data_IF_982829144772
#
_entry.id   IF_982829144772
#
_cell.length_a   1.000
_cell.length_b   1.000
_cell.length_c   1.000
_cell.angle_alpha   90.00
_cell.angle_beta   90.00
_cell.angle_gamma   90.00
#
_symmetry.space_group_name_H-M   'P 1'
#
loop_
_entity.id
_entity.type
_entity.pdbx_description
1 polymer ?
#
# COMPACT_ATOMS: atom_id res chain seq x y z
N UNK A 1 48.00 -37.92 -17.83
CA UNK A 1 46.86 -37.69 -18.16
C UNK A 1 45.99 -36.55 -16.84
N UNK A 2 46.73 -35.71 -16.82
CA UNK A 2 46.46 -34.82 -15.79
C UNK A 2 46.45 -33.22 -16.33
N UNK A 3 47.20 -32.45 -17.48
CA UNK A 3 47.28 -31.95 -18.13
C UNK A 3 46.15 -31.22 -19.17
N UNK A 4 45.67 -32.21 -19.75
CA UNK A 4 44.40 -32.22 -20.77
C UNK A 4 42.99 -31.72 -20.25
N UNK A 5 42.97 -31.98 -18.56
CA UNK A 5 41.67 -31.83 -18.02
C UNK A 5 41.72 -30.78 -17.67
N UNK A 6 42.60 -29.88 -17.29
CA UNK A 6 42.79 -28.24 -16.84
C UNK A 6 42.53 -27.00 -17.93
N UNK A 7 42.78 -27.48 -19.04
CA UNK A 7 42.83 -26.58 -20.63
C UNK A 7 40.98 -26.45 -20.60
N UNK A 8 40.78 -27.22 -20.95
CA UNK A 8 39.13 -27.31 -21.38
C UNK A 8 38.11 -26.73 -20.48
N UNK A 9 38.95 -26.36 -19.18
CA UNK A 9 37.83 -25.77 -17.97
C UNK A 9 38.17 -24.16 -18.34
N UNK A 10 39.47 -24.17 -18.38
CA UNK A 10 40.07 -22.74 -19.20
C UNK A 10 39.62 -21.94 -20.16
N UNK A 11 39.65 -22.91 -21.27
CA UNK A 11 38.52 -22.73 -22.39
C UNK A 11 37.36 -21.92 -21.97
N UNK A 12 36.37 -23.03 -21.20
CA UNK A 12 35.09 -23.06 -20.96
C UNK A 12 35.05 -21.57 -20.03
N UNK A 13 35.78 -21.49 -19.07
CA UNK A 13 35.98 -20.40 -18.31
C UNK A 13 35.98 -19.00 -18.85
N UNK A 14 37.24 -18.69 -19.92
CA UNK A 14 37.30 -17.59 -20.72
C UNK A 14 36.36 -17.37 -21.71
N UNK A 15 35.58 -18.43 -22.33
CA UNK A 15 34.53 -18.45 -22.79
C UNK A 15 32.87 -18.06 -22.81
N UNK A 16 32.91 -18.22 -21.25
CA UNK A 16 32.01 -18.26 -20.04
C UNK A 16 31.90 -16.28 -19.60
N UNK A 17 33.00 -15.78 -19.37
CA UNK A 17 33.88 -14.67 -18.97
C UNK A 17 33.65 -13.77 -20.11
N UNK A 18 33.74 -14.27 -21.51
CA UNK A 18 33.44 -13.31 -22.78
C UNK A 18 31.94 -12.98 -22.96
N UNK A 19 31.14 -14.13 -22.72
CA UNK A 19 29.69 -13.69 -22.38
C UNK A 19 29.43 -12.81 -21.13
N UNK A 20 30.00 -13.23 -20.37
CA UNK A 20 29.63 -12.50 -19.02
C UNK A 20 30.19 -11.43 -19.10
N UNK A 21 31.30 -10.39 -19.87
CA UNK A 21 31.54 -9.01 -19.84
C UNK A 21 30.68 -8.72 -21.30
N UNK A 22 29.91 -9.17 -22.30
CA UNK A 22 29.19 -8.87 -23.37
C UNK A 22 27.79 -8.57 -22.33
N UNK A 23 27.62 -9.63 -21.42
CA UNK A 23 25.91 -8.94 -20.78
C UNK A 23 26.21 -8.21 -19.62
N UNK A 24 27.35 -7.85 -19.24
CA UNK A 24 27.39 -7.05 -18.45
C UNK A 24 27.63 -5.50 -19.46
N UNK A 25 27.92 -5.20 -20.06
CA UNK A 25 28.41 -3.84 -21.13
C UNK A 25 27.23 -2.84 -20.75
N UNK A 26 26.07 -3.46 -20.91
CA UNK A 26 24.74 -2.13 -20.90
C UNK A 26 25.35 -1.53 -19.31
N UNK A 27 25.53 -2.60 -18.78
CA UNK A 27 25.07 -2.38 -16.60
C UNK A 27 26.64 -1.56 -16.56
N UNK A 28 27.61 -1.91 -16.87
CA UNK A 28 28.56 -1.13 -16.97
C UNK A 28 28.49 0.21 -17.08
N UNK A 29 28.05 0.78 -18.39
CA UNK A 29 27.86 1.75 -19.09
C UNK A 29 26.84 2.68 -18.36
N UNK A 30 25.58 1.97 -18.19
CA UNK A 30 24.82 2.22 -16.88
C UNK A 30 25.48 3.31 -15.43
N UNK A 31 25.77 2.32 -14.88
CA UNK A 31 26.85 2.42 -13.55
C UNK A 31 27.70 4.12 -14.02
N UNK A 32 28.72 4.24 -15.05
CA UNK A 32 29.34 5.31 -15.36
C UNK A 32 28.06 6.13 -15.47
N UNK A 33 27.24 6.49 -16.26
CA UNK A 33 26.43 7.70 -17.08
C UNK A 33 25.83 7.74 -15.46
N UNK A 34 25.39 6.59 -14.66
CA UNK A 34 24.95 7.24 -13.40
C UNK A 34 25.31 8.37 -12.63
N UNK A 35 26.39 7.80 -12.28
CA UNK A 35 27.93 8.42 -11.45
C UNK A 35 27.89 9.90 -12.10
N UNK A 36 27.82 10.22 -13.52
CA UNK A 36 28.23 11.57 -13.67
C UNK A 36 27.35 12.28 -14.27
N UNK A 37 26.21 11.75 -14.59
CA UNK A 37 25.16 12.76 -15.06
C UNK A 37 23.53 12.04 -14.48
N UNK A 38 23.45 11.44 -13.39
CA UNK A 38 22.66 10.64 -12.69
C UNK A 38 21.78 9.46 -13.49
N UNK A 39 20.33 9.45 -12.71
CA UNK A 39 19.69 8.41 -13.64
C UNK A 39 18.83 8.60 -14.73
N UNK A 40 18.48 9.63 -15.11
CA UNK A 40 17.76 10.05 -16.29
C UNK A 40 18.66 9.37 -17.42
N UNK A 41 20.07 10.14 -17.82
CA UNK A 41 20.96 9.39 -18.41
C UNK A 41 21.16 8.51 -18.34
N UNK A 42 21.86 7.79 -17.24
CA UNK A 42 21.98 6.46 -17.19
C UNK A 42 20.83 5.60 -17.78
N UNK A 43 19.91 5.40 -17.25
CA UNK A 43 18.84 4.67 -18.48
C UNK A 43 18.56 5.22 -19.86
N UNK A 44 18.86 5.95 -19.82
CA UNK A 44 18.83 6.32 -21.61
C UNK A 44 19.86 5.76 -22.56
N UNK A 45 20.98 5.79 -21.95
CA UNK A 45 22.53 4.86 -22.29
C UNK A 45 22.43 3.39 -21.73
N UNK A 46 21.35 2.61 -20.96
CA UNK A 46 21.46 1.63 -21.00
C UNK A 46 20.43 0.68 -22.01
N UNK A 47 19.61 1.81 -22.34
CA UNK A 47 18.83 1.72 -23.26
C UNK A 47 19.40 0.88 -24.77
N UNK A 48 20.07 2.55 -25.06
CA UNK A 48 20.46 2.20 -26.29
C UNK A 48 21.64 1.28 -26.47
N UNK A 49 22.21 1.41 -25.41
CA UNK A 49 23.83 -0.13 -25.34
C UNK A 49 23.28 -1.23 -25.12
N UNK A 50 21.83 -1.85 -24.72
CA UNK A 50 21.18 -3.12 -25.03
C UNK A 50 20.64 -3.16 -26.27
N UNK A 51 19.89 -2.32 -27.01
CA UNK A 51 19.37 -1.85 -28.42
C UNK A 51 20.90 -2.07 -29.24
N UNK A 52 22.16 -1.66 -29.01
CA UNK A 52 23.06 -1.68 -30.09
C UNK A 52 23.88 -3.27 -29.89
N UNK A 53 23.90 -3.97 -28.07
CA UNK A 53 24.33 -4.99 -28.33
C UNK A 53 23.29 -6.32 -28.76
N UNK A 54 22.23 -6.27 -28.47
CA UNK A 54 20.66 -7.30 -29.25
C UNK A 54 21.36 -7.06 -31.12
N UNK A 55 21.44 -5.55 -31.02
CA UNK A 55 21.38 -5.29 -32.92
C UNK A 55 22.60 -6.19 -33.38
N UNK A 56 24.02 -5.92 -32.61
CA UNK A 56 25.13 -6.82 -33.06
C UNK A 56 24.93 -8.10 -32.66
N UNK A 57 24.55 -8.51 -31.84
CA UNK A 57 24.40 -10.48 -31.81
C UNK A 57 23.55 -10.56 -32.61
N UNK A 58 22.73 -10.74 -32.87
CA UNK A 58 21.62 -10.39 -34.66
C UNK A 58 21.93 -10.06 -35.84
N UNK A 59 23.07 -9.42 -35.91
CA UNK A 59 23.89 -8.74 -36.72
C UNK A 59 24.43 -10.51 -37.46
N UNK A 60 25.39 -10.73 -36.64
CA UNK A 60 26.85 -11.38 -36.16
C UNK A 60 26.27 -13.29 -36.31
N UNK A 61 24.90 -13.35 -35.16
CA UNK A 61 25.23 -14.43 -35.19
C UNK A 61 23.46 -14.97 -35.73
N UNK A 62 22.47 -14.48 -36.04
CA UNK A 62 21.14 -14.27 -36.79
C UNK A 62 20.29 -14.92 -36.02
N UNK A 63 20.91 -15.22 -34.82
CA UNK A 63 20.13 -15.70 -33.60
C UNK A 63 20.27 -14.92 -32.79
N UNK A 64 18.71 -14.55 -31.62
CA UNK A 64 19.01 -13.42 -30.17
C UNK A 64 18.44 -14.95 -29.52
N UNK A 65 19.29 -14.87 -28.33
CA UNK A 65 18.42 -15.86 -26.93
C UNK A 65 17.23 -14.28 -26.69
N UNK A 66 15.87 -15.47 -26.27
CA UNK A 66 14.91 -14.99 -26.19
C UNK A 66 15.16 -14.06 -24.51
N UNK A 67 15.88 -14.67 -23.75
CA UNK A 67 15.50 -13.95 -22.41
C UNK A 67 16.58 -12.91 -23.02
N UNK A 68 17.08 -12.63 -23.55
CA UNK A 68 17.81 -10.76 -24.29
C UNK A 68 16.84 -9.86 -24.01
N UNK A 69 16.03 -10.41 -25.58
CA UNK A 69 15.07 -10.07 -26.12
C UNK A 69 13.94 -9.16 -24.62
N UNK A 70 13.14 -10.47 -24.10
CA UNK A 70 12.43 -9.93 -23.01
C UNK A 70 12.94 -9.16 -22.34
N UNK A 71 14.57 -8.97 -21.64
CA UNK A 71 14.68 -8.18 -20.79
C UNK A 71 15.10 -7.02 -20.99
N UNK A 72 15.39 -6.87 -23.13
CA UNK A 72 15.46 -5.64 -23.29
C UNK A 72 14.22 -4.73 -23.53
N UNK A 73 13.09 -5.50 -23.79
CA UNK A 73 11.33 -5.28 -24.15
C UNK A 73 11.59 -4.80 -22.45
N UNK A 74 11.29 -5.41 -21.38
CA UNK A 74 11.30 -4.48 -20.08
C UNK A 74 12.11 -3.24 -20.06
N UNK A 75 13.01 -3.44 -19.85
CA UNK A 75 14.15 -2.54 -19.50
C UNK A 75 13.85 -1.04 -20.88
N UNK A 76 13.32 -1.16 -22.07
CA UNK A 76 12.85 -0.45 -23.17
C UNK A 76 11.49 0.35 -22.58
N UNK A 77 10.52 -0.43 -22.16
CA UNK A 77 9.15 -0.10 -21.32
C UNK A 77 9.63 0.50 -20.30
N UNK A 78 10.11 -0.04 -19.33
CA UNK A 78 10.01 0.48 -17.87
C UNK A 78 11.28 1.59 -18.10
N UNK A 79 12.09 1.63 -18.66
CA UNK A 79 12.81 3.00 -18.86
C UNK A 79 12.86 3.92 -19.21
N UNK A 80 11.82 3.45 -20.60
CA UNK A 80 11.40 4.48 -22.02
C UNK A 80 10.24 5.46 -20.93
N UNK A 81 9.58 4.47 -20.44
CA UNK A 81 8.62 5.08 -19.24
C UNK A 81 9.39 6.16 -18.38
N UNK A 82 10.00 6.02 -17.85
CA UNK A 82 11.40 6.80 -16.82
C UNK A 82 11.83 7.80 -17.50
N UNK A 83 11.85 7.59 -18.85
CA UNK A 83 12.71 8.69 -19.54
C UNK A 83 11.36 9.83 -20.61
N UNK A 84 10.13 8.69 -20.45
CA UNK A 84 9.13 9.75 -21.30
C UNK A 84 8.48 10.69 -19.85
N UNK A 85 8.52 10.63 -18.53
CA UNK A 85 8.04 11.21 -17.38
C UNK A 85 9.66 11.65 -16.67
N UNK A 86 10.36 12.15 -17.93
CA UNK A 86 11.33 13.77 -17.09
C UNK A 86 10.28 14.76 -16.84
N UNK A 87 9.71 14.58 -15.92
CA UNK A 87 9.00 15.45 -15.56
C UNK A 87 8.89 15.51 -13.76
N UNK A 88 9.18 16.40 -13.41
CA UNK A 88 9.45 16.90 -12.28
C UNK A 88 7.92 16.41 -11.33
N UNK A 89 6.83 16.59 -11.95
CA UNK A 89 5.72 16.64 -11.72
C UNK A 89 5.74 14.80 -11.80
N UNK A 90 6.14 13.24 -12.61
CA UNK A 90 6.20 12.47 -12.04
C UNK A 90 6.70 12.41 -10.56
N UNK A 91 7.77 12.50 -10.06
CA UNK A 91 8.02 12.65 -8.64
C UNK A 91 7.35 12.94 -8.04
N UNK A 92 6.20 14.25 -8.03
CA UNK A 92 5.55 14.63 -6.93
C UNK A 92 4.29 14.43 -7.12
N UNK A 93 4.02 13.28 -8.26
CA UNK A 93 2.79 12.52 -7.87
C UNK A 93 2.78 11.37 -7.76
N UNK A 94 4.00 10.68 -7.30
CA UNK A 94 4.01 9.35 -6.18
C UNK A 94 3.56 9.22 -5.41
N UNK A 95 3.61 10.69 -4.29
CA UNK A 95 2.50 10.50 -3.12
C UNK A 95 1.48 10.13 -3.16
N UNK A 96 0.86 11.41 -3.90
CA UNK A 96 -0.97 11.59 -4.29
C UNK A 96 -1.23 9.90 -4.76
N UNK A 97 -0.52 9.17 -5.79
CA UNK A 97 -1.24 8.05 -6.36
C UNK A 97 -1.10 6.64 -4.93
N UNK A 98 0.00 7.15 -4.19
CA UNK A 98 -0.18 5.96 -2.88
C UNK A 98 -1.32 6.76 -1.88
N UNK A 99 -1.33 7.39 -1.98
CA UNK A 99 -2.56 8.48 -0.94
C UNK A 99 -3.78 7.96 -1.02
N UNK A 100 -4.21 7.93 -2.84
CA UNK A 100 -5.41 7.37 -3.49
C UNK A 100 -5.30 6.24 -3.19
N UNK A 101 -4.42 5.47 -3.81
CA UNK A 101 -4.23 4.14 -3.74
C UNK A 101 -4.60 3.34 -2.01
N UNK A 102 -4.44 3.97 -0.82
CA UNK A 102 -4.73 3.84 0.68
C UNK A 102 -6.16 4.44 0.66
N UNK A 103 -6.78 5.82 -0.30
CA UNK A 103 -7.97 5.62 0.22
C UNK A 103 -8.99 4.87 -0.73
N UNK A 104 -8.67 4.11 -1.41
CA UNK A 104 -9.39 2.82 -2.40
C UNK A 104 -9.57 1.79 -1.84
N UNK A 105 -8.04 1.25 -1.19
CA UNK A 105 -8.07 0.73 -0.25
C UNK A 105 -8.97 0.51 0.96
N UNK A 106 -8.96 1.53 1.48
CA UNK A 106 -9.89 1.55 2.55
C UNK A 106 -11.35 1.62 2.51
N UNK A 107 -11.61 2.25 1.31
CA UNK A 107 -13.32 2.38 0.66
C UNK A 107 -13.40 0.92 0.07
N UNK A 108 -12.87 -0.34 -0.71
CA UNK A 108 -12.85 -0.89 -0.67
C UNK A 108 -12.82 -2.35 0.48
N UNK A 109 -12.23 -1.92 1.69
CA UNK A 109 -12.80 -2.79 2.73
C UNK A 109 -13.68 -2.39 3.42
N UNK A 110 -14.87 -1.29 3.19
CA UNK A 110 -16.33 -1.27 3.34
C UNK A 110 -16.62 -2.50 2.57
N UNK A 111 -16.48 -2.81 1.46
CA UNK A 111 -17.27 -4.03 0.94
C UNK A 111 -16.55 -4.97 0.62
N UNK A 112 -15.25 -5.34 1.03
CA UNK A 112 -14.52 -6.60 1.10
C UNK A 112 -13.83 -6.98 2.51
N UNK A 113 -14.72 -7.66 3.00
CA UNK A 113 -14.68 -8.14 4.45
C UNK A 113 -15.30 -7.99 5.46
N UNK A 114 -15.94 -7.95 6.31
CA UNK A 114 -16.69 -8.21 7.16
C UNK A 114 -16.29 -6.65 8.17
N UNK A 115 -15.29 -6.08 8.12
CA UNK A 115 -15.22 -5.19 9.46
C UNK A 115 -13.82 -4.36 8.35
N UNK A 116 -13.98 -3.01 8.46
CA UNK A 116 -12.84 -1.98 7.85
C UNK A 116 -11.65 -2.27 8.15
N UNK A 117 -10.64 -2.17 7.39
CA UNK A 117 -8.97 -1.92 7.77
C UNK A 117 -8.79 -1.44 9.08
N UNK A 118 -9.32 -0.23 9.62
CA UNK A 118 -9.25 0.34 10.37
C UNK A 118 -9.34 -0.47 11.71
N UNK A 119 -10.55 -1.67 11.93
CA UNK A 119 -11.13 -1.88 12.98
C UNK A 119 -9.78 -3.32 13.30
N UNK A 120 -9.49 -3.39 11.81
CA UNK A 120 -8.57 -4.65 11.67
C UNK A 120 -6.98 -4.11 12.46
N UNK A 121 -6.35 -3.23 12.11
CA UNK A 121 -5.62 -2.73 12.44
C UNK A 121 -5.63 -2.45 14.32
N UNK A 122 -6.59 -1.63 14.91
CA UNK A 122 -6.49 -1.20 16.04
C UNK A 122 -7.49 -1.72 16.77
N UNK A 123 -8.62 -2.93 16.37
CA UNK A 123 -9.27 -3.00 16.76
C UNK A 123 -8.90 -4.29 18.22
N UNK A 124 -7.86 -4.81 18.21
CA UNK A 124 -7.07 -5.06 19.30
C UNK A 124 -6.65 -4.52 20.23
N UNK A 125 -6.09 -2.94 20.18
CA UNK A 125 -5.85 -2.25 21.36
C UNK A 125 -6.84 -1.48 21.62
N UNK A 126 -8.01 -1.39 21.25
CA UNK A 126 -9.29 -0.42 21.00
C UNK A 126 -10.54 -1.40 21.32
N UNK A 127 -11.17 -1.12 22.13
CA UNK A 127 -12.47 -1.38 22.12
C UNK A 127 -13.94 -0.26 21.52
N UNK A 128 -14.32 -0.39 20.35
CA UNK A 128 -15.59 0.64 20.10
C UNK A 128 -16.55 0.29 19.45
N UNK A 129 -18.01 0.60 19.58
CA UNK A 129 -18.68 -0.11 19.11
C UNK A 129 -18.54 0.16 17.32
N UNK A 130 -19.55 -0.70 16.05
CA UNK A 130 -18.86 -0.96 15.50
C UNK A 130 -19.71 0.33 14.43
N UNK A 131 -20.14 0.92 14.69
CA UNK A 131 -20.82 2.36 14.06
C UNK A 131 -19.76 3.18 13.66
N UNK A 132 -18.92 3.34 15.08
CA UNK A 132 -17.84 4.23 15.05
C UNK A 132 -16.60 4.00 14.47
N UNK A 133 -16.73 2.73 14.15
CA UNK A 133 -15.12 1.73 13.10
C UNK A 133 -15.56 2.43 11.59
N UNK A 134 -16.90 2.63 11.49
CA UNK A 134 -17.39 2.42 10.04
C UNK A 134 -16.84 4.31 10.00
N UNK A 135 -17.15 5.39 10.82
CA UNK A 135 -17.25 6.47 10.80
C UNK A 135 -15.48 6.96 10.74
N UNK A 136 -14.66 6.19 11.73
CA UNK A 136 -13.27 6.21 11.51
C UNK A 136 -12.81 6.18 10.27
N UNK A 137 -13.33 4.82 9.51
CA UNK A 137 -12.67 4.42 7.99
C UNK A 137 -12.81 5.29 7.30
N UNK A 138 -14.46 5.88 7.55
CA UNK A 138 -14.49 7.45 6.23
C UNK A 138 -13.90 8.35 6.68
N UNK A 139 -13.26 8.56 7.91
CA UNK A 139 -12.04 10.01 8.37
C UNK A 139 -10.78 9.86 7.74
N UNK A 140 -10.68 8.44 7.48
CA UNK A 140 -9.27 7.85 6.64
C UNK A 140 -9.13 8.23 5.56
N UNK A 141 -10.19 7.58 4.90
CA UNK A 141 -10.58 8.19 3.37
C UNK A 141 -10.62 9.16 3.05
N UNK A 142 -11.16 10.08 3.82
CA UNK A 142 -11.19 11.51 3.72
C UNK A 142 -9.83 12.29 4.22
N UNK A 143 -9.13 11.73 4.83
CA UNK A 143 -7.90 12.01 5.23
C UNK A 143 -6.61 11.67 4.24
N UNK A 144 -7.16 10.62 3.21
CA UNK A 144 -6.20 10.39 2.04
C UNK A 144 -6.39 11.00 0.84
N UNK A 145 -7.63 11.24 0.71
CA UNK A 145 -7.94 12.13 -0.53
C UNK A 145 -7.49 13.27 -0.47
N UNK A 146 -7.58 14.25 1.14
CA UNK A 146 -7.63 15.17 1.25
C UNK A 146 -6.03 15.84 1.37
N UNK A 147 -5.17 15.18 2.08
CA UNK A 147 -3.47 14.34 1.83
C UNK A 147 -3.33 14.54 0.08
N UNK A 148 -3.71 13.61 -0.51
CA UNK A 148 -3.92 13.76 -1.90
C UNK A 148 -3.67 14.71 -2.86
N UNK A 149 -5.29 15.55 -2.51
CA UNK A 149 -5.61 16.47 -3.30
C UNK A 149 -4.57 17.72 -3.35
N UNK A 150 -4.23 18.20 -1.74
CA UNK A 150 -3.29 19.36 -1.16
C UNK A 150 -1.76 18.86 -1.42
N UNK A 151 -1.24 17.86 -1.47
CA UNK A 151 0.41 17.50 -2.35
C UNK A 151 0.09 17.61 -3.96
N UNK A 152 -1.32 17.36 -4.74
CA UNK A 152 -0.93 17.90 -5.83
C UNK A 152 -1.39 18.91 -6.24
N UNK A 153 -2.33 20.31 -5.31
CA UNK A 153 -2.34 21.17 -5.74
C UNK A 153 -0.60 22.08 -5.18
N UNK A 154 -0.19 21.51 -4.51
CA UNK A 154 1.05 22.27 -3.99
C UNK A 154 2.43 21.79 -5.08
N UNK A 155 2.36 21.05 -5.56
CA UNK A 155 3.15 20.30 -6.83
C UNK A 155 2.94 20.78 -8.08
N UNK A 156 1.66 21.29 -8.42
CA UNK A 156 1.51 22.43 -9.28
C UNK A 156 1.84 23.48 -9.53
N UNK A 157 1.76 24.27 -8.14
CA UNK A 157 1.35 25.28 -7.87
C UNK A 157 2.92 25.93 -7.25
N UNK A 158 3.60 25.26 -6.54
CA UNK A 158 4.52 25.85 -6.38
C UNK A 158 5.90 25.09 -7.23
N UNK A 159 7.58 25.52 -6.61
CA UNK A 159 8.53 25.30 -7.40
C UNK A 159 8.96 23.77 -6.26
N UNK A 160 10.44 23.07 -6.95
CA UNK A 160 9.97 21.57 -5.81
C UNK A 160 10.71 22.12 -4.97
N UNK A 161 11.39 23.00 -4.80
CA UNK A 161 12.33 23.12 -3.07
C UNK A 161 10.92 22.85 -2.08
N UNK A 162 9.65 24.14 -2.41
CA UNK A 162 8.87 24.38 -1.78
C UNK A 162 7.93 23.00 -1.57
N UNK A 163 8.05 22.20 -2.84
CA UNK A 163 7.42 21.02 -2.55
C UNK A 163 8.01 20.14 -1.62
N UNK A 164 8.91 20.16 -1.88
CA UNK A 164 10.30 19.36 -0.72
C UNK A 164 10.10 19.02 0.66
N UNK A 165 9.63 20.56 0.85
CA UNK A 165 9.72 21.42 2.88
C UNK A 165 8.19 20.69 2.81
N UNK A 166 7.23 21.40 2.05
CA UNK A 166 5.70 20.78 2.22
C UNK A 166 5.69 19.16 2.47
N UNK A 167 6.72 18.25 1.72
CA UNK A 167 6.11 16.61 1.51
C UNK A 167 6.80 16.28 3.34
N UNK A 168 7.72 17.56 3.39
CA UNK A 168 8.79 16.73 4.66
C UNK A 168 7.80 17.28 5.80
N UNK A 169 7.08 18.33 6.16
CA UNK A 169 6.83 19.13 7.35
C UNK A 169 5.58 19.57 7.03
N UNK A 170 4.38 19.82 5.76
CA UNK A 170 3.59 19.73 5.49
C UNK A 170 2.91 18.87 5.97
N UNK A 171 2.83 17.40 4.83
CA UNK A 171 2.44 16.56 5.21
C UNK A 171 2.22 15.88 6.21
N UNK A 172 3.73 16.18 7.08
CA UNK A 172 4.03 15.93 8.82
C UNK A 172 3.03 16.12 9.75
N UNK A 173 2.70 17.64 9.20
CA UNK A 173 1.88 18.33 10.33
C UNK A 173 0.57 18.10 9.98
N UNK A 174 0.17 17.53 9.12
CA UNK A 174 -1.27 17.25 8.56
C UNK A 174 -1.43 15.53 9.17
N UNK A 175 -0.87 14.95 9.31
CA UNK A 175 -0.67 14.03 10.01
C UNK A 175 -0.22 13.91 11.18
N UNK A 176 0.06 14.65 12.25
CA UNK A 176 0.11 15.08 13.50
C UNK A 176 -1.39 15.57 13.94
N UNK A 177 -1.79 16.02 13.12
CA UNK A 177 -2.90 17.07 13.30
C UNK A 177 -4.17 16.27 13.36
N UNK A 178 -4.02 14.92 12.42
CA UNK A 178 -4.89 14.14 11.97
C UNK A 178 -4.71 12.99 13.25
N UNK A 179 -3.76 12.62 13.64
CA UNK A 179 -3.71 11.91 14.61
C UNK A 179 -3.68 12.33 16.23
N UNK A 180 -3.92 13.52 16.38
CA UNK A 180 -4.79 14.31 17.70
C UNK A 180 -5.89 14.65 17.55
N UNK A 181 -6.55 14.64 16.10
CA UNK A 181 -8.06 14.90 15.65
C UNK A 181 -8.67 13.57 16.23
N UNK A 182 -8.25 12.74 15.38
CA UNK A 182 -8.72 11.20 15.67
C UNK A 182 -8.51 10.71 17.04
N UNK A 183 -7.08 10.72 17.78
CA UNK A 183 -7.28 10.33 19.46
C UNK A 183 -8.56 10.85 19.94
N UNK A 184 -8.68 12.21 20.02
CA UNK A 184 -9.75 13.01 20.40
C UNK A 184 -10.84 12.92 20.35
N UNK A 185 -11.45 12.23 19.27
CA UNK A 185 -12.20 11.37 18.51
C UNK A 185 -12.79 10.13 19.18
N UNK A 186 -11.78 9.32 19.22
CA UNK A 186 -11.59 7.62 19.95
C UNK A 186 -12.35 7.97 20.89
N UNK A 187 -11.68 9.16 21.89
CA UNK A 187 -11.36 9.00 23.45
C UNK A 187 -13.09 9.21 24.08
N UNK A 188 -13.83 9.94 23.19
CA UNK A 188 -14.94 10.42 23.65
C UNK A 188 -15.96 9.63 23.36
N UNK A 189 -15.52 8.38 22.54
CA UNK A 189 -16.40 7.33 22.90
C UNK A 189 -15.57 5.64 23.29
N UNK A 190 -14.53 5.73 23.94
CA UNK A 190 -14.10 4.66 24.98
C UNK A 190 -14.81 4.64 26.16
N UNK A 191 -15.47 5.93 26.70
CA UNK A 191 -15.69 6.01 28.04
C UNK A 191 -17.27 5.68 27.85
N UNK A 192 -18.01 5.47 26.41
CA UNK A 192 -19.67 4.80 26.27
C UNK A 192 -19.72 3.48 26.20
N UNK A 193 -18.53 2.90 26.02
CA UNK A 193 -18.45 1.30 25.95
C UNK A 193 -18.75 0.32 27.05
N UNK A 194 -18.96 1.13 27.88
CA UNK A 194 -18.50 1.10 29.88
C UNK A 194 -20.34 1.33 30.06
N UNK A 195 -21.08 1.36 29.43
CA UNK A 195 -22.61 1.58 30.44
C UNK A 195 -23.13 0.68 31.33
N UNK A 196 -23.24 0.80 32.75
CA UNK A 196 -22.90 -0.47 33.62
C UNK A 196 -24.31 -1.26 33.90
N UNK A 197 -25.39 -0.56 32.81
CA UNK A 197 -26.35 -0.85 33.16
C UNK A 197 -27.22 -2.82 32.57
N UNK A 198 -26.05 -3.28 31.67
CA UNK A 198 -26.31 -4.36 30.95
C UNK A 198 -25.58 -5.18 32.08
N UNK A 199 -24.61 -5.20 32.60
CA UNK A 199 -23.73 -5.80 33.52
C UNK A 199 -24.02 -6.05 34.74
N UNK A 200 -24.69 -4.87 35.53
CA UNK A 200 -25.12 -5.00 36.54
C UNK A 200 -26.71 -5.63 36.84
N UNK A 201 -27.41 -5.91 35.63
CA UNK A 201 -28.57 -6.50 35.48
C UNK A 201 -28.22 -8.37 35.83
N UNK A 202 -27.05 -8.12 35.12
CA UNK A 202 -26.16 -9.93 35.18
C UNK A 202 -25.84 -10.16 35.94
N UNK A 203 -25.23 -8.95 37.12
CA UNK A 203 -24.02 -10.11 37.85
C UNK A 203 -24.76 -9.72 39.55
N UNK A 204 -26.47 -9.25 38.99
CA UNK A 204 -26.65 -8.97 40.68
C UNK A 204 -28.23 -10.19 41.05
N UNK A 205 -28.06 -11.23 40.10
CA UNK A 205 -29.59 -12.42 39.86
C UNK A 205 -30.30 -11.45 40.31
N UNK A 206 -30.74 -10.30 39.79
CA UNK A 206 -32.39 -10.02 40.11
C UNK A 206 -32.71 -10.49 38.59
N UNK A 207 -33.40 -11.30 38.75
CA UNK A 207 -34.41 -12.02 37.29
C UNK A 207 -35.71 -11.00 37.12
N UNK A 208 -35.37 -10.58 35.76
CA UNK A 208 -36.27 -9.46 35.50
C UNK A 208 -37.43 -9.59 36.17
N UNK A 209 -38.07 -8.84 36.95
CA UNK A 209 -39.70 -8.53 37.34
C UNK A 209 -40.72 -8.02 36.04
N UNK A 210 -40.65 -8.76 35.30
CA UNK A 210 -41.83 -8.95 34.20
C UNK A 210 -42.25 -10.54 33.74
N UNK A 211 -42.55 -11.51 34.49
CA UNK A 211 -43.60 -12.33 33.66
C UNK A 211 -44.03 -13.02 34.90
N UNK A 212 -44.23 -12.92 36.05
CA UNK A 212 -44.91 -13.37 37.32
C UNK A 212 -46.78 -12.71 36.93
N UNK A 213 -46.81 -11.94 35.88
CA UNK A 213 -48.08 -11.92 35.28
C UNK A 213 -48.95 -12.59 34.75
N UNK A 214 -48.21 -13.47 34.28
CA UNK A 214 -48.94 -14.65 33.38
C UNK A 214 -49.52 -15.78 34.43
N UNK A 215 -48.83 -16.05 35.52
CA UNK A 215 -49.52 -17.26 36.52
C UNK A 215 -50.86 -16.41 37.43
N UNK A 216 -50.86 -14.99 37.60
CA UNK A 216 -52.07 -14.61 38.49
C UNK A 216 -53.28 -14.71 37.45
N UNK A 217 -53.16 -14.53 35.96
CA UNK A 217 -54.43 -14.41 34.65
C UNK A 217 -54.54 -16.05 34.77
N UNK A 218 -54.30 -16.53 34.70
CA UNK A 218 -54.09 -18.17 34.68
C UNK A 218 -55.42 -18.75 35.95
N UNK A 219 -54.63 -18.60 37.14
CA UNK A 219 -55.71 -19.23 38.13
C UNK A 219 -56.70 -18.19 38.06
N UNK A 220 -56.85 -17.24 38.23
CA UNK A 220 -58.26 -16.66 37.81
C UNK A 220 -59.12 -17.03 36.57
N UNK A 221 -58.58 -17.73 35.60
CA UNK A 221 -59.83 -18.47 34.22
C UNK A 221 -59.62 -19.46 34.95
N UNK A 222 -58.83 -20.05 35.94
CA UNK A 222 -59.17 -21.58 36.12
C UNK A 222 -60.47 -21.75 37.26
N UNK A 223 -60.74 -20.67 37.97
CA UNK A 223 -61.82 -20.23 39.14
C UNK A 223 -62.92 -19.90 38.21
N UNK A 224 -63.07 -19.52 37.41
CA UNK A 224 -64.20 -19.04 36.61
C UNK A 224 -64.72 -20.00 35.41
N UNK A 225 -63.93 -20.74 35.11
CA UNK A 225 -64.54 -22.28 34.65
C UNK A 225 -65.01 -23.70 35.21
N UNK A 226 -65.17 -23.16 36.59
CA UNK A 226 -65.40 -24.19 37.22
C UNK A 226 -66.67 -23.78 38.29
N UNK A 227 -67.59 -22.45 38.04
CA UNK A 227 -68.60 -21.88 38.54
C UNK A 227 -69.45 -21.88 37.14
N UNK A 228 -69.44 -22.55 36.01
CA UNK A 228 -70.34 -22.17 35.49
C UNK A 228 -70.42 -23.78 34.68
#
# INVERSE_FOLDING_TARGET
>A
MWIYVFDDSLAGLFCTFMKLLFDLFPVILFFIAYKMYGIYVATAVIIVASALQIGYVYLKHKRVEKIHVITFALILVLGGLTLILQDEAFIKWKPTIVNLGFALVFLGSHYIGQKPIVERMMGQAIRLPANIWIRLSWLWIGFFILSGIVNIYVAYQYDTDTWVNFKLFGLMGMTLVFIVLQGLYISRYMEESDSPAEEQALSDGVEPLNTQKSDVDQQDKQKQSKEF
#
